data_IF_481489514810
#
_entry.id   IF_481489514810
#
_cell.length_a   1.000
_cell.length_b   1.000
_cell.length_c   1.000
_cell.angle_alpha   90.00
_cell.angle_beta   90.00
_cell.angle_gamma   90.00
#
_symmetry.space_group_name_H-M   'P 1'
#
loop_
_entity.id
_entity.type
_entity.pdbx_description
1 polymer ?
#
# COMPACT_ATOMS: atom_id res chain seq x y z
N UNK A 1 -30.57 -27.09 -50.02
CA UNK A 1 -31.98 -26.01 -49.65
C UNK A 1 -30.63 -25.48 -49.45
N UNK A 2 -30.04 -24.98 -50.38
CA UNK A 2 -29.47 -23.38 -51.11
C UNK A 2 -28.44 -23.32 -50.44
N UNK A 3 -27.65 -22.08 -51.43
CA UNK A 3 -27.65 -21.54 -52.74
C UNK A 3 -26.14 -21.10 -53.40
N UNK A 4 -26.10 -21.22 -54.80
CA UNK A 4 -25.29 -21.04 -55.58
C UNK A 4 -24.77 -19.65 -55.47
N UNK A 5 -23.36 -18.82 -56.36
CA UNK A 5 -23.63 -17.88 -57.42
C UNK A 5 -22.22 -16.72 -57.19
N UNK A 6 -21.67 -16.58 -57.83
CA UNK A 6 -20.61 -16.11 -58.22
C UNK A 6 -20.58 -14.19 -58.45
N UNK A 7 -18.92 -13.69 -58.72
CA UNK A 7 -18.85 -12.66 -57.80
C UNK A 7 -18.89 -11.52 -58.83
N UNK A 8 -19.14 -9.82 -58.31
CA UNK A 8 -18.13 -8.43 -59.15
C UNK A 8 -17.73 -7.94 -58.00
N UNK A 9 -16.47 -7.10 -58.93
CA UNK A 9 -15.62 -5.54 -58.62
C UNK A 9 -16.11 -4.78 -58.64
N UNK A 10 -15.87 -3.92 -58.12
CA UNK A 10 -15.02 -2.36 -58.41
C UNK A 10 -15.52 -1.38 -57.79
N UNK A 11 -14.49 -0.22 -57.45
CA UNK A 11 -14.35 1.38 -57.04
C UNK A 11 -15.71 1.57 -55.90
N UNK A 12 -14.94 2.74 -55.61
CA UNK A 12 -13.90 3.55 -55.99
C UNK A 12 -12.72 4.18 -54.37
N UNK A 13 -12.16 4.99 -54.97
CA UNK A 13 -11.00 5.86 -53.85
C UNK A 13 -11.90 7.05 -53.28
N UNK A 14 -11.04 7.10 -52.33
CA UNK A 14 -10.56 8.47 -51.47
C UNK A 14 -9.79 8.49 -50.48
N UNK A 15 -8.66 9.61 -51.07
CA UNK A 15 -7.79 10.17 -49.97
C UNK A 15 -8.48 11.23 -48.98
N UNK A 16 -8.01 11.61 -47.77
CA UNK A 16 -8.55 12.62 -46.86
C UNK A 16 -7.63 12.89 -46.01
N UNK A 17 -7.07 13.76 -46.27
CA UNK A 17 -6.01 14.36 -45.07
C UNK A 17 -6.48 14.52 -43.80
N UNK A 18 -5.24 15.27 -42.73
CA UNK A 18 -4.94 16.22 -41.61
C UNK A 18 -5.72 16.21 -40.38
N UNK A 19 -4.42 16.29 -39.54
CA UNK A 19 -4.54 16.25 -38.26
C UNK A 19 -4.99 18.03 -37.63
N UNK A 20 -5.88 17.86 -36.91
CA UNK A 20 -6.17 18.96 -35.91
C UNK A 20 -5.13 19.87 -35.32
N UNK A 21 -4.87 20.95 -35.64
CA UNK A 21 -3.88 22.19 -35.16
C UNK A 21 -4.70 22.64 -34.05
N UNK A 22 -4.76 22.46 -32.92
CA UNK A 22 -5.61 23.55 -31.73
C UNK A 22 -4.87 25.21 -32.49
N UNK A 23 -5.85 25.73 -32.76
CA UNK A 23 -5.16 27.40 -32.10
C UNK A 23 -5.58 27.70 -30.90
N UNK A 24 -4.36 28.39 -30.15
CA UNK A 24 -4.68 29.01 -28.78
C UNK A 24 -4.83 30.54 -29.77
N UNK A 25 -6.14 31.21 -29.68
CA UNK A 25 -6.38 32.16 -29.67
C UNK A 25 -5.86 33.17 -28.91
N UNK A 26 -5.18 34.04 -29.58
CA UNK A 26 -4.71 35.68 -29.19
C UNK A 26 -5.71 36.67 -28.39
N UNK A 27 -5.77 36.82 -27.51
CA UNK A 27 -6.60 38.32 -26.77
C UNK A 27 -5.83 39.08 -26.24
N UNK A 28 -5.67 40.27 -27.08
CA UNK A 28 -4.70 41.57 -26.59
C UNK A 28 -6.09 42.51 -26.05
N UNK A 29 -5.87 42.99 -24.84
CA UNK A 29 -6.19 44.16 -24.44
C UNK A 29 -5.30 45.36 -23.65
N UNK A 30 -5.55 46.49 -24.24
CA UNK A 30 -4.28 47.68 -23.95
C UNK A 30 -5.01 48.81 -23.45
N UNK A 31 -4.51 49.84 -22.74
CA UNK A 31 -4.92 51.02 -22.22
C UNK A 31 -4.92 51.43 -20.79
N UNK A 32 -4.94 52.24 -20.42
CA UNK A 32 -3.82 53.43 -20.13
C UNK A 32 -2.89 54.16 -18.68
N UNK A 33 -2.30 54.18 -18.52
CA UNK A 33 -1.68 55.52 -17.91
C UNK A 33 -2.42 56.24 -16.17
N UNK A 34 -1.96 55.77 -15.22
CA UNK A 34 -1.63 56.95 -14.31
C UNK A 34 -0.29 56.90 -13.71
N UNK A 35 0.43 57.96 -13.58
CA UNK A 35 1.38 58.43 -12.42
C UNK A 35 0.80 58.72 -10.65
N UNK A 36 1.49 57.68 -10.36
CA UNK A 36 1.44 58.42 -8.97
C UNK A 36 2.88 58.02 -7.83
N UNK A 37 3.69 58.42 -7.54
CA UNK A 37 4.68 57.91 -6.84
C UNK A 37 4.52 58.81 -5.38
N UNK A 38 4.42 58.02 -4.14
CA UNK A 38 4.90 58.26 -2.97
C UNK A 38 5.60 57.22 -2.30
N UNK A 39 6.72 57.83 -1.76
CA UNK A 39 7.24 57.01 -0.92
C UNK A 39 7.31 56.43 0.28
N UNK A 40 7.92 55.88 1.15
CA UNK A 40 8.41 54.40 1.84
C UNK A 40 7.30 53.79 2.78
N UNK A 41 6.64 52.73 2.90
CA UNK A 41 6.28 52.17 4.43
C UNK A 41 6.25 51.22 4.60
N UNK A 42 6.79 49.81 5.50
CA UNK A 42 6.45 49.01 5.44
C UNK A 42 5.26 48.48 5.67
N UNK A 43 5.00 47.08 4.73
CA UNK A 43 4.26 45.94 5.65
C UNK A 43 5.17 44.94 4.04
N UNK A 44 5.34 43.90 5.13
CA UNK A 44 5.77 42.80 4.76
C UNK A 44 4.82 42.08 3.69
N UNK A 45 4.73 41.32 2.86
CA UNK A 45 4.04 39.95 2.72
C UNK A 45 4.59 38.68 2.80
N UNK A 46 4.34 38.34 4.37
CA UNK A 46 4.40 36.74 4.86
C UNK A 46 3.32 36.13 4.49
N UNK A 47 3.55 35.25 3.68
CA UNK A 47 2.74 34.51 3.06
C UNK A 47 3.23 33.28 2.78
N UNK A 48 4.20 32.65 3.87
CA UNK A 48 4.79 31.52 3.51
C UNK A 48 5.92 30.88 4.59
N UNK A 49 5.56 29.98 5.39
CA UNK A 49 6.06 29.62 6.42
C UNK A 49 5.00 28.52 6.88
N UNK A 50 4.15 28.08 6.84
CA UNK A 50 3.04 27.23 7.74
C UNK A 50 3.14 25.92 6.52
N UNK A 51 3.09 26.28 5.60
CA UNK A 51 2.84 24.91 4.26
C UNK A 51 4.25 23.95 4.40
N UNK A 52 5.24 24.35 4.07
CA UNK A 52 6.55 24.16 3.91
C UNK A 52 6.82 22.96 5.25
N UNK A 53 6.59 23.43 6.39
CA UNK A 53 6.73 22.68 7.46
C UNK A 53 5.69 21.74 7.72
N UNK A 54 4.72 21.81 7.36
CA UNK A 54 3.04 20.78 7.68
C UNK A 54 3.89 19.72 6.75
N UNK A 55 4.02 20.13 5.50
CA UNK A 55 4.74 19.01 4.58
C UNK A 55 5.62 17.94 4.55
N UNK A 56 6.63 18.85 5.25
CA UNK A 56 7.94 17.98 5.93
C UNK A 56 7.44 17.10 6.97
N UNK A 57 6.53 17.46 8.11
CA UNK A 57 6.21 16.77 9.38
C UNK A 57 5.61 15.50 9.36
N UNK A 58 4.22 15.59 7.78
CA UNK A 58 3.79 14.34 7.29
C UNK A 58 4.50 13.62 6.71
N UNK A 59 5.69 14.27 6.06
CA UNK A 59 6.66 13.08 5.05
C UNK A 59 7.19 12.42 6.26
N UNK A 60 7.67 12.92 7.12
CA UNK A 60 8.44 12.25 8.63
C UNK A 60 8.01 11.12 9.16
N UNK A 61 6.30 11.85 9.49
CA UNK A 61 5.30 10.94 10.47
C UNK A 61 5.25 9.41 9.44
N UNK A 62 4.98 9.91 8.38
CA UNK A 62 4.43 8.59 7.08
C UNK A 62 5.94 7.90 6.78
N UNK A 63 7.31 7.79 6.72
CA UNK A 63 8.03 7.40 6.91
C UNK A 63 8.41 6.60 8.30
N UNK A 64 8.22 7.28 9.32
CA UNK A 64 8.28 6.32 10.88
C UNK A 64 7.08 5.63 10.82
N UNK A 65 5.63 5.59 10.04
CA UNK A 65 5.13 4.83 10.72
C UNK A 65 5.14 2.95 10.20
N UNK A 66 6.16 2.52 9.32
CA UNK A 66 6.54 1.15 8.71
C UNK A 66 7.25 0.93 10.08
N UNK A 67 8.07 1.85 10.74
CA UNK A 67 9.28 1.18 12.04
C UNK A 67 8.26 0.96 13.00
N UNK A 68 7.15 2.02 13.50
CA UNK A 68 6.22 1.91 14.47
C UNK A 68 5.51 0.82 14.16
N UNK A 69 4.80 0.26 13.40
CA UNK A 69 4.44 -1.13 12.80
C UNK A 69 4.82 -2.42 13.25
N UNK A 70 6.34 -2.15 12.88
CA UNK A 70 7.35 -3.35 13.03
C UNK A 70 7.34 -3.44 14.75
N UNK A 71 7.56 -2.15 15.56
CA UNK A 71 7.93 -2.69 16.88
C UNK A 71 6.53 -2.65 17.38
N UNK A 72 5.12 -2.51 17.03
CA UNK A 72 4.07 -3.06 17.82
C UNK A 72 3.65 -4.27 17.33
N UNK A 73 4.37 -4.58 16.53
CA UNK A 73 4.36 -6.67 16.10
C UNK A 73 4.94 -6.97 16.56
N UNK A 74 6.40 -6.90 16.70
CA UNK A 74 7.23 -7.23 18.02
C UNK A 74 7.16 -7.60 18.87
N UNK A 75 6.89 -6.08 19.42
CA UNK A 75 6.28 -6.06 20.76
C UNK A 75 5.40 -6.73 21.17
N UNK A 76 4.33 -7.26 20.16
CA UNK A 76 2.89 -7.35 20.62
C UNK A 76 3.18 -9.12 20.86
N UNK A 77 3.94 -9.40 19.97
CA UNK A 77 4.57 -11.38 20.08
C UNK A 77 4.92 -11.49 21.20
N UNK A 78 5.76 -10.37 21.37
CA UNK A 78 6.68 -11.07 22.14
C UNK A 78 6.34 -11.14 23.95
N UNK A 79 5.07 -9.88 23.92
CA UNK A 79 4.61 -9.50 24.93
C UNK A 79 3.21 -10.46 25.60
N UNK A 80 2.95 -11.00 24.46
CA UNK A 80 2.08 -12.28 24.49
C UNK A 80 0.75 -10.95 24.26
N UNK A 81 0.53 -9.96 23.42
CA UNK A 81 -0.63 -8.54 23.57
C UNK A 81 -0.99 -9.08 22.48
N UNK A 82 -0.12 -9.47 21.40
CA UNK A 82 -0.89 -10.16 20.01
C UNK A 82 -1.38 -11.96 20.12
N UNK A 83 -2.33 -12.61 20.25
CA UNK A 83 -2.39 -13.93 20.03
C UNK A 83 -1.42 -14.62 18.96
N UNK A 84 -1.05 -15.57 19.22
CA UNK A 84 -0.38 -16.50 18.49
C UNK A 84 -0.61 -17.90 18.54
N UNK A 85 -1.00 -18.26 16.78
CA UNK A 85 -1.65 -19.68 16.76
C UNK A 85 -2.50 -20.21 17.32
N UNK A 86 -3.57 -19.09 17.41
CA UNK A 86 -4.67 -19.23 18.33
C UNK A 86 -5.93 -19.08 16.90
N UNK A 87 -6.82 -19.76 16.97
CA UNK A 87 -7.78 -19.74 15.70
C UNK A 87 -8.64 -18.90 15.19
N UNK A 88 -8.47 -17.94 16.10
CA UNK A 88 -8.73 -16.36 15.65
C UNK A 88 -7.72 -15.52 15.55
N UNK A 89 -6.65 -16.18 16.04
CA UNK A 89 -5.29 -15.32 15.67
C UNK A 89 -5.17 -14.43 14.44
N UNK A 90 -4.12 -13.41 14.06
CA UNK A 90 -3.71 -12.95 13.08
C UNK A 90 -2.48 -13.54 12.92
N UNK A 91 -1.74 -13.87 14.13
CA UNK A 91 -0.04 -13.93 14.14
C UNK A 91 0.02 -16.13 14.17
N UNK A 92 0.30 -16.37 12.90
CA UNK A 92 0.37 -17.99 13.02
C UNK A 92 1.85 -18.14 12.45
N UNK A 93 2.95 -19.34 13.27
CA UNK A 93 4.40 -19.86 13.08
C UNK A 93 3.79 -21.12 11.99
N UNK A 94 4.54 -21.11 11.01
CA UNK A 94 4.79 -22.59 9.94
C UNK A 94 6.52 -22.10 9.84
N UNK A 95 6.82 -23.05 9.60
CA UNK A 95 7.97 -23.98 8.69
C UNK A 95 9.24 -22.29 9.73
N UNK A 96 9.22 -22.25 10.56
CA UNK A 96 9.88 -21.34 11.62
C UNK A 96 9.90 -20.09 10.83
N UNK A 97 9.24 -19.78 10.13
CA UNK A 97 8.63 -18.26 9.72
C UNK A 97 7.33 -17.82 10.72
N UNK A 98 7.25 -16.25 10.60
CA UNK A 98 5.72 -15.93 10.93
C UNK A 98 4.86 -15.31 9.96
N UNK A 99 3.55 -16.13 9.96
CA UNK A 99 2.48 -15.05 8.84
C UNK A 99 1.58 -14.34 9.74
N UNK A 100 1.80 -13.25 8.58
CA UNK A 100 0.81 -11.71 8.81
C UNK A 100 -0.44 -11.77 8.08
N UNK A 101 -1.39 -11.97 7.91
CA UNK A 101 -2.51 -11.61 6.36
C UNK A 101 -2.69 -10.15 6.82
N UNK A 102 -2.67 -9.91 5.29
CA UNK A 102 -3.01 -8.43 4.81
C UNK A 102 -4.75 -8.46 4.21
N UNK A 103 -5.31 -7.39 4.20
CA UNK A 103 -5.09 -6.77 4.96
C UNK A 103 -5.11 -5.98 6.54
N UNK A 104 -5.64 -7.22 7.23
CA UNK A 104 -6.24 -7.24 8.45
C UNK A 104 -5.02 -7.02 9.46
N UNK A 105 -4.02 -7.31 9.37
CA UNK A 105 -2.58 -6.82 10.65
C UNK A 105 -2.90 -5.37 10.94
N UNK A 106 -2.31 -4.78 9.57
CA UNK A 106 -2.44 -3.10 9.47
C UNK A 106 -4.01 -2.47 10.03
N UNK A 107 -4.84 -3.44 9.84
CA UNK A 107 -6.08 -2.61 10.69
C UNK A 107 -6.42 -3.14 12.07
N UNK A 108 -5.66 -4.36 12.40
CA UNK A 108 -5.51 -4.32 13.96
C UNK A 108 -4.62 -3.19 14.44
N UNK A 109 -3.06 -3.02 13.82
CA UNK A 109 -2.72 -1.71 13.93
C UNK A 109 -3.14 -0.57 13.89
N UNK A 110 -3.84 -0.26 13.57
CA UNK A 110 -4.41 1.05 13.19
C UNK A 110 -5.55 1.02 14.26
N UNK A 111 -6.28 0.06 14.64
CA UNK A 111 -7.36 0.22 16.09
C UNK A 111 -6.88 0.39 17.27
N UNK A 112 -5.56 -0.33 17.90
CA UNK A 112 -4.93 -0.44 18.61
C UNK A 112 -3.88 1.01 18.85
N UNK A 113 -3.53 1.56 17.83
CA UNK A 113 -2.74 3.09 17.57
C UNK A 113 -3.11 4.19 17.28
N UNK A 114 -4.45 4.74 18.40
CA UNK A 114 -5.15 5.63 17.62
C UNK A 114 -4.70 7.03 17.49
N UNK A 115 -2.83 7.10 17.74
CA UNK A 115 -1.64 7.92 17.97
C UNK A 115 -1.00 7.52 16.54
N UNK A 116 -1.49 7.10 15.53
CA UNK A 116 -0.70 7.35 14.20
C UNK A 116 -1.60 8.44 13.69
N UNK A 117 -1.32 9.90 13.52
CA UNK A 117 -1.73 10.80 12.74
C UNK A 117 -2.95 10.66 11.78
N UNK A 118 -3.98 10.86 12.19
CA UNK A 118 -5.54 11.26 11.20
C UNK A 118 -5.35 11.12 9.87
N UNK A 119 -3.45 11.21 9.33
CA UNK A 119 -3.56 11.36 7.76
C UNK A 119 -2.70 9.88 7.34
N UNK A 120 -2.42 9.16 8.24
CA UNK A 120 -1.83 7.64 8.06
C UNK A 120 -2.98 7.11 7.31
N UNK A 121 -3.09 6.31 6.53
CA UNK A 121 -3.95 5.13 5.98
C UNK A 121 -2.99 4.37 5.88
N UNK A 122 -4.04 2.82 5.72
CA UNK A 122 -3.54 1.48 5.92
C UNK A 122 -2.33 1.38 4.86
N UNK A 123 -2.36 1.87 3.69
CA UNK A 123 -1.60 1.62 2.28
C UNK A 123 -0.62 2.27 2.51
N UNK A 124 -0.08 3.41 3.27
CA UNK A 124 0.64 3.66 3.54
C UNK A 124 1.87 3.12 4.96
N UNK A 125 1.30 2.46 5.80
CA UNK A 125 1.70 1.67 6.84
C UNK A 125 2.35 0.44 5.90
N UNK A 126 1.60 -0.27 4.80
CA UNK A 126 2.22 -1.37 4.24
C UNK A 126 2.98 -0.76 3.51
N UNK A 127 3.27 0.35 2.23
CA UNK A 127 4.47 0.37 1.45
C UNK A 127 5.50 0.55 2.64
N UNK A 128 5.71 1.51 3.97
CA UNK A 128 6.72 1.45 4.60
C UNK A 128 7.05 0.35 5.23
N UNK A 129 6.27 -0.21 6.01
CA UNK A 129 6.58 -1.66 6.05
C UNK A 129 7.67 -2.49 4.97
N UNK A 130 7.11 -2.44 4.06
CA UNK A 130 7.48 -3.52 2.63
C UNK A 130 8.99 -2.52 2.47
N UNK A 131 9.24 -1.41 2.78
CA UNK A 131 10.74 -0.88 2.04
C UNK A 131 11.36 -0.98 3.40
N UNK A 132 11.32 -1.41 4.37
CA UNK A 132 11.95 -1.97 5.48
C UNK A 132 12.37 -2.83 5.08
N UNK A 133 11.97 -4.46 4.04
CA UNK A 133 12.55 -5.48 3.74
C UNK A 133 12.65 -6.43 4.91
N UNK A 134 11.99 -6.08 6.10
CA UNK A 134 11.28 -7.31 7.08
C UNK A 134 10.95 -8.49 6.65
N UNK A 135 9.81 -8.50 5.75
CA UNK A 135 9.58 -9.38 5.25
C UNK A 135 10.48 -10.20 4.27
N UNK A 136 10.00 -11.32 4.00
CA UNK A 136 10.51 -12.44 3.34
C UNK A 136 9.91 -12.24 1.68
N UNK A 137 10.71 -12.19 1.10
CA UNK A 137 10.44 -12.00 -0.67
C UNK A 137 11.38 -13.00 -1.10
N UNK A 138 10.20 -13.87 -2.14
CA UNK A 138 10.63 -14.95 -2.76
C UNK A 138 10.53 -14.78 -4.23
N UNK A 139 11.86 -14.39 -5.59
CA UNK A 139 11.41 -14.44 -7.00
C UNK A 139 10.25 -13.01 -6.72
N UNK A 140 10.62 -11.65 -5.90
CA UNK A 140 9.79 -10.47 -5.92
C UNK A 140 8.70 -10.36 -5.88
N UNK A 141 8.22 -11.83 -5.02
CA UNK A 141 6.78 -12.30 -4.47
C UNK A 141 7.08 -11.92 -3.21
N UNK A 142 6.27 -11.11 -2.03
CA UNK A 142 6.52 -10.49 -0.97
C UNK A 142 4.92 -11.41 0.00
N UNK A 143 4.17 -11.44 -1.08
CA UNK A 143 2.91 -12.32 -0.59
C UNK A 143 2.52 -13.47 -1.18
N UNK A 144 2.06 -14.02 -0.03
CA UNK A 144 2.02 -15.92 0.30
C UNK A 144 0.91 -15.96 0.25
N UNK A 145 0.18 -16.89 -0.14
CA UNK A 145 -0.98 -17.43 -0.08
C UNK A 145 -1.47 -18.92 1.20
N UNK A 146 -2.39 -18.46 1.56
CA UNK A 146 -2.19 -19.64 2.79
C UNK A 146 -3.75 -19.72 2.75
N UNK A 147 -3.72 -21.20 3.56
CA UNK A 147 -5.34 -21.59 3.98
C UNK A 147 -5.16 -21.70 5.24
N UNK A 148 -6.36 -20.81 5.89
CA UNK A 148 -6.15 -20.90 7.34
C UNK A 148 -7.92 -21.77 8.00
N UNK A 149 -7.77 -22.88 8.34
CA UNK A 149 -8.82 -23.59 9.13
C UNK A 149 -9.19 -23.15 10.35
N UNK A 150 -10.49 -23.80 10.36
CA UNK A 150 -11.55 -23.37 11.41
C UNK A 150 -10.93 -24.12 12.77
N UNK A 151 -10.66 -25.66 12.18
CA UNK A 151 -10.72 -27.04 13.33
C UNK A 151 -8.87 -27.01 13.57
N UNK A 152 -8.45 -27.49 14.34
CA UNK A 152 -7.32 -28.26 14.60
C UNK A 152 -6.41 -29.45 13.61
N UNK A 153 -5.77 -29.44 13.44
CA UNK A 153 -5.16 -30.37 12.91
C UNK A 153 -5.21 -30.00 11.08
N UNK A 154 -5.44 -29.19 10.62
CA UNK A 154 -5.85 -28.27 9.40
C UNK A 154 -6.89 -28.94 8.54
N UNK A 155 -8.05 -29.19 9.35
CA UNK A 155 -9.62 -29.79 9.40
C UNK A 155 -10.74 -29.15 8.91
N UNK A 156 -11.61 -29.82 8.67
CA UNK A 156 -13.25 -28.85 8.24
C UNK A 156 -12.65 -27.75 7.19
N UNK A 157 -13.51 -26.66 7.07
CA UNK A 157 -13.77 -25.66 6.82
C UNK A 157 -12.54 -25.05 6.31
N UNK A 158 -12.41 -24.18 5.77
CA UNK A 158 -11.09 -23.46 5.09
C UNK A 158 -11.39 -22.34 4.33
N UNK A 159 -10.37 -20.96 4.42
CA UNK A 159 -10.28 -19.83 4.28
C UNK A 159 -9.20 -19.50 3.55
N UNK A 160 -9.50 -19.24 1.80
CA UNK A 160 -8.04 -18.77 1.76
C UNK A 160 -7.15 -17.14 2.07
N UNK A 161 -5.98 -17.02 2.66
CA UNK A 161 -5.71 -15.66 3.18
C UNK A 161 -4.45 -15.43 2.31
N UNK A 162 -4.18 -13.82 2.09
CA UNK A 162 -3.34 -13.50 1.58
C UNK A 162 -2.06 -12.75 2.75
N UNK A 163 -0.76 -13.01 2.74
CA UNK A 163 -0.31 -12.33 3.76
C UNK A 163 1.19 -12.46 3.62
N UNK A 164 1.95 -11.47 4.75
CA UNK A 164 3.32 -11.64 4.51
C UNK A 164 4.25 -12.52 5.60
N UNK A 165 5.19 -13.62 5.03
CA UNK A 165 5.98 -14.19 6.16
C UNK A 165 7.57 -13.30 6.17
N UNK A 166 7.57 -13.72 7.82
CA UNK A 166 8.78 -13.08 8.46
C UNK A 166 9.46 -14.06 9.07
N UNK A 167 10.45 -14.23 8.69
CA UNK A 167 11.46 -15.25 9.54
C UNK A 167 11.53 -15.08 11.37
N UNK A 168 10.82 -16.11 12.05
CA UNK A 168 10.47 -15.86 13.24
C UNK A 168 11.57 -15.56 14.02
N UNK A 169 13.71 -16.08 14.10
CA UNK A 169 14.26 -15.45 14.67
C UNK A 169 14.50 -14.05 14.63
N UNK A 170 13.86 -13.03 13.95
CA UNK A 170 13.62 -11.20 13.91
C UNK A 170 13.26 -11.12 14.92
N UNK A 171 11.72 -11.88 15.92
CA UNK A 171 11.08 -11.35 16.37
C UNK A 171 11.55 -12.15 18.24
N UNK A 172 12.04 -13.52 17.91
CA UNK A 172 12.18 -14.70 18.97
C UNK A 172 13.49 -14.68 19.03
N UNK A 173 14.61 -13.67 19.02
CA UNK A 173 15.90 -13.77 18.80
C UNK A 173 16.50 -14.24 20.22
N UNK A 174 16.13 -14.54 21.68
CA UNK A 174 16.71 -15.21 22.38
C UNK A 174 15.44 -15.92 23.26
N UNK A 175 14.77 -16.31 22.68
CA UNK A 175 13.36 -16.82 22.93
C UNK A 175 13.02 -18.38 21.96
N UNK A 176 12.60 -19.39 22.70
CA UNK A 176 11.94 -20.41 21.96
C UNK A 176 11.30 -19.91 20.79
N UNK A 177 11.00 -20.38 19.53
CA UNK A 177 9.67 -20.61 18.80
C UNK A 177 8.78 -21.29 18.93
N UNK A 178 7.54 -21.05 19.44
CA UNK A 178 6.65 -21.29 19.59
C UNK A 178 6.72 -22.81 17.81
N UNK A 179 5.78 -23.91 18.16
CA UNK A 179 5.33 -24.78 17.41
C UNK A 179 4.42 -24.07 16.38
N UNK A 180 4.51 -25.02 15.17
CA UNK A 180 4.12 -24.73 13.84
C UNK A 180 2.68 -24.62 13.98
N UNK A 181 1.76 -23.79 13.82
CA UNK A 181 0.16 -23.64 13.66
C UNK A 181 -0.61 -24.57 13.27
N UNK A 182 -1.12 -25.24 14.35
CA UNK A 182 -2.22 -26.59 13.67
C UNK A 182 -3.74 -25.92 12.63
N UNK A 183 -3.53 -24.70 13.12
CA UNK A 183 -5.08 -23.83 11.93
C UNK A 183 -4.25 -23.44 10.55
N UNK A 184 -3.45 -23.31 10.07
CA UNK A 184 -3.00 -22.89 9.16
C UNK A 184 -1.84 -23.51 8.12
N UNK A 185 -1.66 -23.43 7.02
CA UNK A 185 -0.70 -24.26 5.92
C UNK A 185 -0.58 -22.75 4.91
N UNK A 186 0.30 -22.99 4.79
CA UNK A 186 1.09 -21.76 3.60
C UNK A 186 1.87 -22.71 2.70
N UNK A 187 1.03 -22.37 1.62
CA UNK A 187 1.53 -22.80 0.21
C UNK A 187 2.67 -22.30 -0.19
N UNK A 188 4.00 -22.35 -0.32
CA UNK A 188 4.91 -21.74 -1.22
C UNK A 188 5.54 -22.99 -2.36
N UNK A 189 4.64 -22.42 -3.01
CA UNK A 189 4.74 -22.97 -4.14
C UNK A 189 6.33 -22.24 -5.50
N UNK A 190 6.50 -23.53 -5.59
CA UNK A 190 7.90 -23.05 -6.09
C UNK A 190 8.64 -22.46 -6.94
#
# INVERSE_FOLDING_TARGET
>A
TTVVAVPDNQEAKAVGDAMALMEFSTSERQVTEAENIPQPGDLVVVKTGEETARISDKKDKQKNCGEQFWRWLSDGIRSGSLSVNAPDSLVHITGGMIFIPTPEIFFAFLKKTPCSSPDINRDDIQREFEKLGRNFCKRDKSLFQCMKYEEEGRQGRHKRWSGYLIMARKIYTDRDIPDDSMYLFVSIVG
#
